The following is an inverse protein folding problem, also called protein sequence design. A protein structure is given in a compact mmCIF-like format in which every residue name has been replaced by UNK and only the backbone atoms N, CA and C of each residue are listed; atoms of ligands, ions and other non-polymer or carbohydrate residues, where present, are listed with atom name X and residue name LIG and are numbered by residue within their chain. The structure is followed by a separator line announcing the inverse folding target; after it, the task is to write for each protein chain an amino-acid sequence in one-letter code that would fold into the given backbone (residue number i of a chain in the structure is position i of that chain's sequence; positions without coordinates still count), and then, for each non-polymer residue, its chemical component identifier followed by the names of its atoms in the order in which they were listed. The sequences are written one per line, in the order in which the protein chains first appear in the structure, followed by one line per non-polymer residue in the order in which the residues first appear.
data_IF_898893036877
#
_entry.id   IF_898893036877
#
_cell.length_a   1.000
_cell.length_b   1.000
_cell.length_c   1.000
_cell.angle_alpha   90.00
_cell.angle_beta   90.00
_cell.angle_gamma   90.00
#
_symmetry.space_group_name_H-M   'P 1'
#
loop_
_entity.id
_entity.type
_entity.pdbx_description
1 polymer ?
#
# COMPACT_ATOMS: atom_id res chain seq x y z
N UNK A 1 -30.03 27.23 58.73
CA UNK A 1 -30.54 25.54 57.81
C UNK A 1 -30.14 24.80 57.92
N UNK A 2 -29.94 23.69 58.23
CA UNK A 2 -29.66 22.65 58.26
C UNK A 2 -29.24 21.87 56.90
N UNK A 3 -28.60 22.17 55.94
CA UNK A 3 -28.51 21.29 54.67
C UNK A 3 -28.45 20.06 54.83
N UNK A 4 -29.41 19.68 54.48
CA UNK A 4 -28.79 18.15 54.00
C UNK A 4 -28.31 17.49 53.24
N UNK A 5 -27.51 16.10 54.01
CA UNK A 5 -26.14 15.78 52.90
C UNK A 5 -26.22 14.48 53.01
N UNK A 6 -25.98 13.62 51.52
CA UNK A 6 -26.20 12.74 51.09
C UNK A 6 -25.14 12.12 50.76
N UNK A 7 -25.35 10.71 50.51
CA UNK A 7 -23.89 9.41 50.33
C UNK A 7 -23.47 9.42 49.09
N UNK A 8 -22.77 9.57 48.73
CA UNK A 8 -22.23 9.17 47.33
C UNK A 8 -21.19 7.91 47.60
N UNK A 9 -21.91 6.64 46.97
CA UNK A 9 -20.92 5.58 47.00
C UNK A 9 -20.42 4.98 45.86
N UNK A 10 -19.43 4.06 46.24
CA UNK A 10 -18.64 3.55 45.03
C UNK A 10 -18.57 1.93 45.28
N UNK A 11 -18.95 1.56 44.05
CA UNK A 11 -18.89 0.16 44.01
C UNK A 11 -17.95 -0.64 42.82
N UNK A 12 -17.72 -2.02 42.75
CA UNK A 12 -17.15 -2.44 41.71
C UNK A 12 -18.03 -2.84 40.91
N UNK A 13 -18.15 -2.41 39.42
CA UNK A 13 -18.86 -3.40 38.36
C UNK A 13 -20.23 -3.98 38.83
N UNK A 14 -20.05 -4.88 39.55
CA UNK A 14 -20.95 -6.13 39.73
C UNK A 14 -21.52 -5.88 40.62
N UNK A 15 -21.54 -4.50 41.63
CA UNK A 15 -21.90 -4.14 43.01
C UNK A 15 -21.49 -4.67 44.37
N UNK A 16 -20.34 -5.57 44.48
CA UNK A 16 -19.85 -5.95 45.22
C UNK A 16 -18.19 -4.23 45.52
N UNK A 17 -17.71 -5.07 46.82
CA UNK A 17 -17.19 -3.54 47.12
C UNK A 17 -15.92 -4.20 48.00
N UNK A 18 -15.05 -3.27 48.08
CA UNK A 18 -13.39 -3.63 48.93
C UNK A 18 -13.10 -2.44 49.70
N UNK A 19 -11.82 -2.13 50.32
CA UNK A 19 -11.17 -1.40 50.82
C UNK A 19 -11.34 -0.20 50.49
N UNK A 20 -10.76 -0.29 49.32
CA UNK A 20 -10.22 0.78 48.36
C UNK A 20 -11.54 1.53 47.54
N UNK A 21 -12.56 0.80 47.34
CA UNK A 21 -14.00 1.21 46.97
C UNK A 21 -14.68 2.07 48.12
N UNK A 22 -14.72 1.15 49.54
CA UNK A 22 -14.99 2.16 50.30
C UNK A 22 -14.67 3.47 50.76
N UNK A 23 -13.33 3.81 50.78
CA UNK A 23 -12.48 5.19 51.14
C UNK A 23 -13.10 5.78 50.10
N UNK A 24 -13.68 5.94 48.92
CA UNK A 24 -14.29 7.10 48.14
C UNK A 24 -15.40 7.40 48.50
N UNK A 25 -15.97 6.88 50.01
CA UNK A 25 -17.25 6.89 49.71
C UNK A 25 -17.49 8.52 50.54
N UNK A 26 -18.51 9.33 50.36
CA UNK A 26 -18.09 10.47 50.86
C UNK A 26 -19.69 11.35 50.95
N UNK A 27 -19.95 11.63 52.08
CA UNK A 27 -21.10 12.59 52.24
C UNK A 27 -21.25 14.24 51.89
N UNK A 28 -21.98 14.75 50.86
CA UNK A 28 -22.15 15.91 50.46
C UNK A 28 -23.13 16.70 50.47
N UNK A 29 -22.75 17.91 50.63
CA UNK A 29 -24.33 18.93 50.77
C UNK A 29 -25.38 18.88 49.54
N UNK A 30 -26.26 18.81 49.72
CA UNK A 30 -27.21 19.24 49.08
C UNK A 30 -27.02 20.40 47.69
N UNK A 31 -27.09 20.14 46.30
CA UNK A 31 -26.92 20.87 45.62
C UNK A 31 -25.33 21.56 45.22
N UNK A 32 -24.49 21.09 45.84
CA UNK A 32 -23.33 20.92 45.66
C UNK A 32 -22.54 20.22 44.89
N UNK A 33 -21.69 20.76 43.59
CA UNK A 33 -20.71 19.92 42.85
C UNK A 33 -20.04 18.79 43.43
N UNK A 34 -20.22 17.35 42.81
CA UNK A 34 -18.82 16.47 43.83
C UNK A 34 -18.44 15.86 41.96
N UNK A 35 -16.98 15.95 42.52
CA UNK A 35 -16.19 15.27 41.09
C UNK A 35 -15.94 14.02 41.32
N UNK A 36 -15.91 13.47 40.44
CA UNK A 36 -15.90 11.98 40.50
C UNK A 36 -14.69 11.31 40.60
N UNK A 37 -14.10 10.71 41.46
CA UNK A 37 -13.08 10.22 41.97
C UNK A 37 -11.99 9.54 40.76
N UNK A 38 -10.73 9.58 40.88
CA UNK A 38 -10.28 7.89 40.08
C UNK A 38 -10.64 6.73 40.22
N UNK A 39 -11.24 5.79 39.39
CA UNK A 39 -11.73 4.89 39.46
C UNK A 39 -10.08 3.63 40.20
N UNK A 40 -10.68 2.81 41.28
CA UNK A 40 -9.58 1.93 41.91
C UNK A 40 -8.82 1.59 40.40
N UNK A 41 -7.54 0.82 40.61
CA UNK A 41 -6.73 0.61 39.33
C UNK A 41 -7.25 -1.70 39.65
N UNK A 42 -7.19 -1.89 38.62
CA UNK A 42 -7.71 -3.73 38.49
C UNK A 42 -6.32 -4.11 37.37
N UNK A 43 -5.91 -5.31 38.09
CA UNK A 43 -5.18 -5.69 37.30
C UNK A 43 -5.59 -6.04 35.93
N UNK A 44 -4.90 -6.32 34.92
CA UNK A 44 -5.07 -6.76 33.30
C UNK A 44 -6.82 -5.61 32.95
N UNK A 45 -7.05 -4.82 33.64
CA UNK A 45 -8.54 -3.78 33.03
C UNK A 45 -8.12 -2.03 32.87
N UNK A 46 -8.50 -2.08 32.10
CA UNK A 46 -8.72 -0.31 32.02
C UNK A 46 -9.82 0.01 32.58
N UNK A 47 -9.62 1.31 33.35
CA UNK A 47 -10.76 2.22 33.49
C UNK A 47 -11.37 2.93 33.25
N UNK A 48 -12.66 2.90 32.49
CA UNK A 48 -13.46 4.01 31.73
C UNK A 48 -14.02 4.59 32.42
N UNK A 49 -14.22 5.09 33.35
CA UNK A 49 -15.05 6.02 34.50
C UNK A 49 -15.95 5.10 35.43
N UNK A 50 -17.25 5.84 35.38
CA UNK A 50 -17.96 5.51 36.97
C UNK A 50 -19.82 5.02 35.78
N UNK A 51 -20.20 4.13 36.35
CA UNK A 51 -22.32 3.88 35.40
C UNK A 51 -23.01 3.94 36.86
N UNK A 52 -24.28 4.84 37.14
CA UNK A 52 -25.19 4.58 38.08
C UNK A 52 -25.80 3.35 37.83
N UNK A 53 -25.48 2.54 36.80
CA UNK A 53 -25.77 1.06 37.01
C UNK A 53 -24.99 0.20 36.82
N UNK A 54 -25.36 -1.33 37.65
CA UNK A 54 -24.28 -2.12 37.36
C UNK A 54 -24.12 -2.47 36.89
N UNK A 55 -23.07 -3.16 36.24
CA UNK A 55 -22.22 -3.43 34.61
C UNK A 55 -22.69 -2.53 33.57
N UNK A 56 -22.44 -1.61 34.24
CA UNK A 56 -22.41 -0.29 33.21
C UNK A 56 -22.00 -0.39 31.68
N UNK A 57 -22.07 0.11 30.54
CA UNK A 57 -21.68 -0.24 29.41
C UNK A 57 -20.29 1.13 29.24
N UNK A 58 -19.49 0.45 28.55
CA UNK A 58 -18.30 1.81 27.97
C UNK A 58 -18.60 3.34 27.70
N UNK A 59 -19.96 2.97 27.09
CA UNK A 59 -20.95 4.04 26.69
C UNK A 59 -21.66 4.70 27.09
N UNK A 60 -21.73 3.96 28.36
CA UNK A 60 -22.65 5.21 29.70
C UNK A 60 -21.73 5.14 30.88
N UNK A 61 -20.25 5.34 30.63
CA UNK A 61 -18.99 5.45 31.78
C UNK A 61 -19.36 7.07 32.11
N UNK A 62 -19.28 7.61 32.98
CA UNK A 62 -19.19 8.93 33.23
C UNK A 62 -17.52 9.10 33.52
N UNK A 63 -17.05 9.60 32.78
CA UNK A 63 -15.15 9.95 33.15
C UNK A 63 -15.30 10.42 34.19
N UNK A 64 -13.97 9.95 35.06
CA UNK A 64 -12.95 10.35 35.76
C UNK A 64 -12.99 12.08 35.60
N UNK A 65 -13.15 12.78 36.80
CA UNK A 65 -13.08 14.24 37.05
C UNK A 65 -14.47 14.89 36.43
N UNK A 66 -15.56 14.32 36.27
CA UNK A 66 -16.86 14.43 35.84
C UNK A 66 -17.36 15.43 37.12
N UNK A 67 -18.09 16.50 37.16
CA UNK A 67 -18.76 16.98 37.94
C UNK A 67 -20.25 16.51 37.87
N UNK A 68 -20.40 16.27 39.02
CA UNK A 68 -22.14 15.81 39.20
C UNK A 68 -22.61 16.40 40.77
N UNK A 69 -23.70 16.95 40.06
CA UNK A 69 -24.70 17.87 41.16
C UNK A 69 -25.37 16.92 42.11
N UNK A 70 -25.44 16.65 43.51
CA UNK A 70 -26.27 16.23 44.39
C UNK A 70 -27.66 16.83 44.83
N UNK A 71 -28.27 15.96 44.59
CA UNK A 71 -29.70 16.01 44.77
C UNK A 71 -30.44 14.74 45.52
N UNK A 72 -29.40 13.84 46.09
CA UNK A 72 -29.83 12.82 46.83
C UNK A 72 -28.71 11.55 46.43
N UNK A 73 -29.05 10.66 47.45
CA UNK A 73 -28.17 9.45 48.12
C UNK A 73 -27.87 8.80 46.13
N UNK A 74 -26.77 8.88 46.03
CA UNK A 74 -26.16 8.26 44.90
C UNK A 74 -25.13 7.01 45.00
N UNK A 75 -25.23 5.82 44.07
CA UNK A 75 -24.37 4.66 43.73
C UNK A 75 -23.81 4.82 42.21
N UNK A 76 -22.62 4.72 42.15
CA UNK A 76 -21.50 4.31 40.95
C UNK A 76 -20.64 3.47 41.13
N UNK A 77 -21.14 2.67 40.39
CA UNK A 77 -20.08 1.71 39.85
C UNK A 77 -18.85 1.19 38.76
N UNK A 78 -17.81 0.96 39.05
CA UNK A 78 -16.77 0.98 37.90
C UNK A 78 -17.36 0.25 36.85
N UNK A 79 -17.03 0.98 36.10
CA UNK A 79 -16.79 0.50 34.67
C UNK A 79 -15.31 0.49 34.16
N UNK A 80 -14.69 -0.97 34.29
CA UNK A 80 -13.77 -1.46 33.36
C UNK A 80 -13.65 -2.67 32.97
N UNK A 81 -12.72 -2.37 31.73
CA UNK A 81 -12.95 -3.36 30.87
C UNK A 81 -11.47 -4.36 30.69
N UNK A 82 -11.72 -5.81 30.47
CA UNK A 82 -10.42 -6.36 29.74
C UNK A 82 -9.31 -5.31 29.31
N UNK A 83 -7.92 -5.53 29.40
CA UNK A 83 -6.97 -4.73 28.88
C UNK A 83 -6.85 -5.73 27.55
N UNK A 84 -6.13 -5.23 26.71
CA UNK A 84 -5.41 -5.42 25.16
C UNK A 84 -4.27 -4.17 25.11
N UNK A 85 -3.17 -5.20 24.45
CA UNK A 85 -2.06 -4.33 23.75
C UNK A 85 -1.94 -4.60 22.48
N UNK A 86 -1.87 -3.25 21.93
CA UNK A 86 -1.49 -3.00 20.60
C UNK A 86 0.35 -3.06 20.62
N UNK A 87 1.08 -3.36 20.46
CA UNK A 87 2.58 -3.04 19.43
C UNK A 87 2.04 -2.59 18.66
N UNK A 88 2.78 -1.19 18.39
CA UNK A 88 3.59 -0.69 17.09
C UNK A 88 5.20 -0.79 17.24
N UNK A 89 4.83 -1.88 15.84
CA UNK A 89 6.60 -1.84 15.73
C UNK A 89 7.07 -0.88 14.60
N UNK A 90 8.40 -1.07 14.61
CA UNK A 90 9.12 -0.46 13.33
C UNK A 90 9.00 -1.22 12.23
N UNK A 91 9.59 -0.87 11.43
CA UNK A 91 9.48 -1.91 9.67
C UNK A 91 10.59 -2.81 10.03
N UNK A 92 12.00 -2.56 11.17
CA UNK A 92 12.53 -3.56 11.73
C UNK A 92 12.27 -4.77 12.20
N UNK A 93 11.10 -4.29 12.82
CA UNK A 93 10.30 -5.71 14.00
C UNK A 93 10.21 -5.18 14.89
N UNK A 94 10.70 -4.05 15.98
CA UNK A 94 11.53 -3.30 16.72
C UNK A 94 10.18 -3.00 17.51
N UNK A 95 9.75 -2.96 19.23
CA UNK A 95 8.64 -1.94 19.26
C UNK A 95 9.00 -0.76 19.21
N UNK A 96 8.05 0.28 18.70
CA UNK A 96 8.14 1.54 18.41
C UNK A 96 7.52 2.39 20.25
N UNK A 97 6.24 1.57 20.36
CA UNK A 97 5.30 1.62 20.68
C UNK A 97 4.40 1.22 21.22
N UNK A 98 3.57 0.62 22.82
CA UNK A 98 2.66 -0.28 23.28
C UNK A 98 1.77 0.79 23.78
N UNK A 99 -0.01 0.70 23.02
CA UNK A 99 -0.81 1.23 23.55
C UNK A 99 -1.84 0.59 24.47
N UNK A 100 -2.04 0.58 25.49
CA UNK A 100 -3.47 -0.10 26.42
C UNK A 100 -4.26 0.28 25.87
N UNK A 101 -5.39 -0.48 25.92
CA UNK A 101 -6.89 -0.13 26.08
C UNK A 101 -7.86 -1.32 26.23
N UNK A 102 -9.28 -0.49 26.56
CA UNK A 102 -10.14 -2.27 26.99
C UNK A 102 -10.29 -2.84 25.40
N UNK A 103 -10.61 -3.88 25.66
CA UNK A 103 -11.00 -4.90 24.53
C UNK A 103 -12.19 -4.62 24.02
N UNK A 104 -12.20 -4.27 22.29
CA UNK A 104 -13.22 -3.65 21.84
C UNK A 104 -12.85 -2.33 21.11
N UNK A 105 -12.15 -1.72 22.26
CA UNK A 105 -12.18 -0.48 22.13
C UNK A 105 -11.39 0.22 20.70
N UNK A 106 -11.20 1.08 20.35
CA UNK A 106 -11.02 1.85 19.37
C UNK A 106 -9.34 2.75 19.36
N UNK A 107 -8.51 2.25 18.07
CA UNK A 107 -7.50 2.95 17.89
C UNK A 107 -6.85 3.89 16.94
N UNK A 108 -6.95 4.99 17.09
CA UNK A 108 -6.15 5.91 15.83
C UNK A 108 -5.28 5.56 15.71
N UNK A 109 -4.86 4.97 14.63
CA UNK A 109 -3.91 4.11 13.88
C UNK A 109 -2.17 6.07 14.06
N UNK A 110 -1.50 6.06 14.40
CA UNK A 110 -0.26 7.16 14.59
C UNK A 110 -0.05 7.26 13.26
N UNK A 111 0.60 8.36 12.89
CA UNK A 111 1.52 8.65 12.01
C UNK A 111 2.53 8.66 12.49
N UNK A 112 3.66 8.48 11.72
CA UNK A 112 5.18 8.08 11.88
C UNK A 112 5.99 9.40 11.00
N UNK A 113 7.10 9.62 11.83
CA UNK A 113 7.78 11.17 10.59
C UNK A 113 8.29 10.47 10.11
N UNK A 114 8.69 10.26 8.74
CA UNK A 114 10.02 10.12 7.85
C UNK A 114 11.06 10.20 8.35
N UNK A 115 11.89 9.44 7.67
CA UNK A 115 13.50 9.03 8.04
C UNK A 115 14.14 9.42 6.23
N UNK A 116 15.17 9.87 6.55
CA UNK A 116 16.13 10.06 5.07
C UNK A 116 15.60 8.75 3.90
N UNK A 117 15.49 8.85 3.43
CA UNK A 117 15.41 7.86 2.07
C UNK A 117 13.93 6.82 2.67
N UNK A 118 13.06 7.40 3.17
CA UNK A 118 12.51 6.20 3.99
C UNK A 118 10.88 7.12 4.00
N UNK A 119 9.76 6.59 3.41
CA UNK A 119 8.62 7.20 3.25
C UNK A 119 7.80 6.39 4.33
N UNK A 120 6.70 6.81 5.63
CA UNK A 120 6.17 5.98 6.03
C UNK A 120 4.31 6.06 5.50
N UNK A 121 4.00 4.77 5.48
CA UNK A 121 2.65 4.50 4.19
C UNK A 121 1.84 4.11 4.80
N UNK A 122 2.01 3.74 6.37
CA UNK A 122 0.66 2.73 7.14
C UNK A 122 1.12 1.86 7.80
N UNK A 123 0.69 1.17 8.40
CA UNK A 123 0.56 -0.16 9.12
C UNK A 123 0.33 -1.26 8.66
N UNK A 124 0.55 -2.51 9.16
CA UNK A 124 0.40 -3.89 8.50
C UNK A 124 0.37 -5.20 9.40
N UNK A 125 -0.26 -5.73 9.68
CA UNK A 125 -0.63 -6.69 10.46
C UNK A 125 0.68 -8.17 10.22
N UNK A 126 1.63 -8.06 9.57
CA UNK A 126 2.46 -8.48 9.06
C UNK A 126 3.29 -8.16 8.53
N UNK A 127 4.73 -8.23 9.60
CA UNK A 127 5.99 -7.33 8.92
C UNK A 127 6.35 -7.44 7.07
N UNK A 128 6.60 -6.29 6.73
CA UNK A 128 6.49 -6.15 4.84
C UNK A 128 8.33 -6.15 5.35
N UNK A 129 9.05 -7.11 4.28
CA UNK A 129 10.43 -7.34 4.05
C UNK A 129 10.49 -5.99 2.69
N UNK A 130 11.75 -5.18 2.62
CA UNK A 130 12.07 -4.62 1.37
C UNK A 130 10.98 -2.98 1.73
N UNK A 131 10.96 -2.21 0.64
CA UNK A 131 9.90 -1.18 -0.48
C UNK A 131 8.33 -1.99 -0.06
N UNK A 132 7.70 -1.36 0.45
CA UNK A 132 6.38 -1.42 0.47
C UNK A 132 5.65 -0.50 0.25
N UNK A 133 4.17 0.63 -0.94
CA UNK A 133 3.29 1.07 -0.41
C UNK A 133 2.29 0.58 -0.50
N UNK A 134 1.67 -0.46 0.39
CA UNK A 134 0.92 -1.54 0.53
C UNK A 134 0.30 -1.72 2.04
N UNK A 135 0.41 -0.73 2.77
CA UNK A 135 0.00 -0.57 4.24
C UNK A 135 -1.23 -1.58 4.06
N UNK A 136 -1.80 -2.62 5.30
CA UNK A 136 -3.41 -3.07 5.88
C UNK A 136 -4.03 -2.05 5.94
N UNK A 137 -3.94 -0.67 6.71
CA UNK A 137 -4.27 -0.02 7.00
C UNK A 137 -3.29 1.62 7.27
N UNK A 138 -4.11 2.43 7.41
CA UNK A 138 -3.59 3.88 6.89
C UNK A 138 -3.31 4.80 8.17
N UNK A 139 -2.49 5.85 8.51
CA UNK A 139 -2.33 6.11 9.48
C UNK A 139 -3.71 7.10 9.55
N UNK A 140 -4.66 7.43 10.41
CA UNK A 140 -5.76 7.91 11.32
C UNK A 140 -6.32 7.22 10.96
N UNK A 141 -6.65 6.11 10.79
CA UNK A 141 -8.20 5.36 10.50
C UNK A 141 -8.09 5.13 12.28
N UNK A 142 -9.26 4.40 11.96
CA UNK A 142 -9.72 3.54 13.88
C UNK A 142 -9.72 2.35 13.37
N UNK A 143 -8.95 2.21 14.42
CA UNK A 143 -8.84 0.07 14.21
C UNK A 143 -9.67 -0.32 15.62
N UNK A 144 -10.89 -1.18 15.28
CA UNK A 144 -10.78 -1.88 16.75
C UNK A 144 -10.50 -2.68 17.17
N UNK A 145 -9.71 -3.12 18.60
CA UNK A 145 -8.74 -3.54 19.02
C UNK A 145 -9.82 -4.39 19.96
N UNK A 146 -9.55 -6.20 19.75
CA UNK A 146 -10.36 -7.04 20.41
C UNK A 146 -9.45 -7.91 21.29
N UNK A 147 -7.88 -8.15 20.91
CA UNK A 147 -7.01 -9.11 21.43
C UNK A 147 -5.74 -8.49 21.13
N UNK A 148 -4.70 -8.86 21.76
CA UNK A 148 -3.21 -8.04 22.03
C UNK A 148 -3.19 -8.69 20.54
N UNK A 149 -2.13 -7.26 19.43
CA UNK A 149 -2.07 -7.11 18.33
C UNK A 149 -0.24 -6.64 18.12
N UNK A 150 -0.12 -7.17 17.40
CA UNK A 150 1.19 -6.39 16.83
C UNK A 150 1.02 -5.79 15.71
N UNK A 151 1.51 -4.41 15.50
CA UNK A 151 1.48 -3.47 13.39
C UNK A 151 2.68 -2.72 13.58
N UNK A 152 3.13 -3.16 12.35
CA UNK A 152 4.08 -3.22 11.96
C UNK A 152 4.42 -1.79 10.74
N UNK A 153 5.15 -0.99 11.08
CA UNK A 153 5.34 0.28 10.48
C UNK A 153 5.58 -0.24 8.76
N UNK A 154 4.42 0.12 7.58
CA UNK A 154 5.25 -0.51 6.54
C UNK A 154 5.76 1.06 5.82
N UNK A 155 6.56 0.97 4.88
CA UNK A 155 7.66 2.24 4.72
C UNK A 155 7.90 1.49 3.01
N UNK A 156 7.97 2.89 2.28
CA UNK A 156 8.69 2.55 1.27
C UNK A 156 9.75 3.08 0.98
N UNK A 157 11.30 2.45 0.06
CA UNK A 157 12.84 3.10 0.69
C UNK A 157 12.71 2.78 -0.68
N UNK A 158 13.20 4.17 -1.11
CA UNK A 158 13.86 4.96 -1.93
C UNK A 158 15.26 4.44 -2.24
N UNK A 159 16.48 4.10 -1.29
CA UNK A 159 17.38 3.80 -1.08
C UNK A 159 17.83 2.20 -1.78
N UNK A 160 16.73 1.99 -1.76
CA UNK A 160 16.69 0.11 -2.69
C UNK A 160 17.05 0.51 -4.44
N UNK A 161 16.44 1.85 -4.44
CA UNK A 161 16.49 2.09 -6.23
C UNK A 161 18.20 2.77 -6.24
N UNK A 162 18.95 1.27 -7.13
CA UNK A 162 19.78 1.55 -7.63
C UNK A 162 19.81 2.24 -9.44
N UNK A 163 20.57 2.87 -9.56
CA UNK A 163 21.00 3.49 -10.96
C UNK A 163 21.79 1.83 -12.01
N UNK A 164 21.41 2.46 -13.20
CA UNK A 164 21.91 1.20 -13.72
C UNK A 164 23.30 2.13 -15.15
N UNK A 165 24.21 1.86 -15.43
CA UNK A 165 25.08 2.25 -16.21
C UNK A 165 25.04 2.03 -17.75
N UNK A 166 25.19 2.61 -18.93
CA UNK A 166 25.34 1.93 -19.90
C UNK A 166 25.68 0.42 -20.50
N UNK A 167 27.10 0.52 -19.44
CA UNK A 167 28.04 -0.76 -19.88
C UNK A 167 26.68 -1.99 -18.72
N UNK A 168 26.55 -1.57 -17.85
CA UNK A 168 25.99 -3.33 -17.84
C UNK A 168 24.12 -3.16 -18.60
N UNK A 169 23.92 -1.89 -18.60
CA UNK A 169 22.65 -2.37 -19.89
C UNK A 169 23.20 -2.75 -20.98
N UNK A 170 24.10 -2.80 -21.46
CA UNK A 170 24.61 -2.97 -22.90
C UNK A 170 24.60 -4.71 -22.86
N UNK A 171 24.50 -5.45 -21.44
CA UNK A 171 24.43 -6.91 -21.83
C UNK A 171 23.36 -7.52 -21.02
N UNK A 172 22.93 -7.94 -21.91
CA UNK A 172 22.90 -8.62 -22.98
C UNK A 172 22.39 -8.86 -24.27
N UNK A 173 22.76 -8.94 -25.53
CA UNK A 173 22.72 -8.20 -26.39
C UNK A 173 21.04 -8.72 -27.41
N UNK A 174 20.17 -7.94 -27.44
CA UNK A 174 18.98 -8.22 -28.16
C UNK A 174 19.47 -9.27 -29.33
N UNK A 175 20.13 -8.81 -30.50
CA UNK A 175 20.22 -9.08 -31.00
C UNK A 175 20.82 -10.53 -31.89
N UNK A 176 20.99 -11.42 -30.24
CA UNK A 176 21.05 -12.75 -30.09
C UNK A 176 20.00 -13.69 -30.50
N UNK A 177 19.03 -13.44 -29.80
CA UNK A 177 17.99 -14.37 -29.86
C UNK A 177 16.34 -13.36 -30.43
N UNK A 178 16.29 -12.43 -30.72
CA UNK A 178 15.41 -11.42 -31.38
C UNK A 178 15.99 -10.36 -32.46
N UNK A 179 14.82 -10.38 -33.26
CA UNK A 179 14.98 -9.71 -34.66
C UNK A 179 15.18 -8.40 -34.42
N UNK A 180 14.24 -7.72 -33.29
CA UNK A 180 13.60 -6.52 -32.22
C UNK A 180 12.77 -7.11 -31.37
N UNK A 181 12.90 -6.23 -30.31
CA UNK A 181 11.43 -6.02 -29.00
C UNK A 181 11.16 -4.45 -28.80
N UNK A 182 9.40 -4.98 -29.26
CA UNK A 182 9.13 -4.07 -29.43
C UNK A 182 8.05 -3.79 -27.82
N UNK A 183 8.23 -2.82 -27.33
CA UNK A 183 7.14 -2.14 -26.09
C UNK A 183 6.16 -1.94 -26.23
N UNK A 184 4.97 -2.33 -25.75
CA UNK A 184 3.38 -1.58 -26.42
C UNK A 184 3.28 -1.40 -24.61
N UNK A 185 2.34 -0.01 -24.87
CA UNK A 185 1.96 0.55 -23.46
C UNK A 185 1.58 1.77 -23.40
N UNK A 186 1.54 2.13 -22.12
CA UNK A 186 1.09 3.78 -21.71
C UNK A 186 1.85 4.92 -21.71
N UNK A 187 1.78 5.90 -20.88
CA UNK A 187 2.70 6.65 -20.29
C UNK A 187 3.90 5.88 -19.59
N UNK A 188 3.71 5.18 -18.92
CA UNK A 188 4.85 4.28 -18.49
C UNK A 188 5.73 3.35 -19.42
N UNK A 189 5.59 3.06 -20.45
CA UNK A 189 5.93 2.68 -21.41
C UNK A 189 7.02 3.52 -22.50
N UNK A 190 6.29 4.84 -22.34
CA UNK A 190 6.30 6.16 -23.06
C UNK A 190 7.88 6.65 -22.04
N UNK A 191 7.60 6.74 -20.58
CA UNK A 191 8.62 6.80 -19.46
C UNK A 191 9.91 6.23 -19.77
N UNK A 192 10.23 4.68 -19.95
CA UNK A 192 11.15 4.49 -21.09
C UNK A 192 12.02 4.41 -22.18
N UNK A 193 11.11 4.90 -23.27
CA UNK A 193 11.57 5.18 -24.40
C UNK A 193 12.27 6.19 -24.12
N UNK A 194 11.96 7.43 -23.46
CA UNK A 194 12.54 8.61 -23.28
C UNK A 194 13.43 8.64 -22.15
N UNK A 195 13.70 8.05 -21.43
CA UNK A 195 14.45 7.83 -20.65
C UNK A 195 16.14 6.93 -21.00
N UNK A 196 15.75 5.97 -22.30
CA UNK A 196 16.82 5.43 -22.76
C UNK A 196 16.90 6.17 -24.30
N UNK A 197 16.15 7.09 -24.60
CA UNK A 197 16.63 8.08 -25.94
C UNK A 197 17.63 9.42 -25.42
N UNK A 198 17.65 9.90 -24.16
CA UNK A 198 18.22 10.79 -23.15
C UNK A 198 19.20 10.37 -22.95
N UNK A 199 19.50 9.13 -21.93
CA UNK A 199 20.32 9.02 -20.74
C UNK A 199 21.29 7.67 -21.10
N UNK A 200 20.94 7.01 -22.44
CA UNK A 200 21.27 5.83 -23.17
C UNK A 200 22.40 6.03 -24.08
N UNK A 201 23.38 5.50 -24.39
CA UNK A 201 23.99 4.95 -25.69
C UNK A 201 22.90 4.85 -26.78
N UNK A 202 22.99 4.04 -28.10
CA UNK A 202 22.50 3.42 -29.03
C UNK A 202 22.35 2.40 -29.29
N UNK A 203 24.01 1.78 -28.14
CA UNK A 203 24.10 0.40 -28.52
C UNK A 203 22.82 -0.40 -27.38
N UNK A 204 22.23 0.38 -26.67
CA UNK A 204 21.25 0.04 -25.60
C UNK A 204 20.11 -0.12 -26.33
N UNK A 205 19.93 0.69 -27.06
CA UNK A 205 18.50 0.94 -27.93
C UNK A 205 18.07 0.60 -29.75
N UNK A 206 19.46 -0.36 -29.74
CA UNK A 206 19.80 -0.91 -31.30
C UNK A 206 18.58 -2.22 -31.33
N UNK A 207 17.84 -2.49 -32.15
CA UNK A 207 16.78 -3.28 -32.15
C UNK A 207 15.61 -3.06 -31.45
N UNK A 208 15.29 -1.93 -30.97
CA UNK A 208 14.27 -1.53 -30.09
C UNK A 208 13.35 -0.75 -30.60
N UNK A 209 11.95 -0.84 -29.87
CA UNK A 209 11.28 -0.10 -30.55
C UNK A 209 9.96 -0.01 -29.78
N UNK A 210 9.12 1.01 -29.64
CA UNK A 210 8.01 1.33 -28.63
C UNK A 210 6.74 1.81 -29.67
N UNK A 211 5.57 1.05 -29.26
CA UNK A 211 4.19 1.51 -29.70
C UNK A 211 3.73 1.95 -28.40
N UNK A 212 3.46 3.32 -28.09
CA UNK A 212 3.57 4.09 -26.51
C UNK A 212 2.63 4.72 -26.69
N UNK A 213 1.35 5.33 -25.96
CA UNK A 213 0.41 6.63 -25.92
C UNK A 213 0.06 6.80 -24.44
N UNK A 214 0.54 7.92 -23.95
CA UNK A 214 0.19 8.15 -22.27
C UNK A 214 -1.18 8.54 -22.00
N UNK A 215 -1.18 8.28 -21.31
CA UNK A 215 -3.30 8.62 -20.58
C UNK A 215 -3.70 6.67 -21.13
N UNK A 216 -3.38 5.96 -22.41
CA UNK A 216 -4.38 5.25 -22.78
C UNK A 216 -4.37 3.73 -22.06
N UNK A 217 -5.44 3.38 -22.29
CA UNK A 217 -5.34 1.55 -21.99
C UNK A 217 -5.78 1.01 -23.00
N UNK A 218 -7.11 0.08 -22.70
CA UNK A 218 -7.63 -1.21 -24.33
C UNK A 218 -7.98 -0.30 -24.76
N UNK A 219 -8.66 0.51 -24.78
CA UNK A 219 -9.54 1.29 -26.36
C UNK A 219 -8.35 1.44 -27.52
N UNK A 220 -7.77 2.39 -26.95
CA UNK A 220 -6.63 3.00 -27.41
C UNK A 220 -5.71 1.80 -28.33
N UNK A 221 -5.33 0.86 -27.58
CA UNK A 221 -4.53 -0.07 -28.36
C UNK A 221 -5.34 -1.54 -29.58
N UNK A 222 -6.49 -1.15 -29.01
CA UNK A 222 -7.86 -1.91 -29.91
C UNK A 222 -7.91 -1.19 -31.02
N UNK A 223 -8.04 0.27 -30.94
CA UNK A 223 -8.32 0.59 -32.23
C UNK A 223 -7.20 2.10 -32.84
N UNK A 224 -6.27 1.99 -32.20
CA UNK A 224 -4.58 2.35 -32.77
C UNK A 224 -3.63 1.66 -32.57
N UNK A 225 -3.45 1.29 -31.42
CA UNK A 225 -2.45 0.84 -31.20
C UNK A 225 -1.72 -0.59 -31.72
N UNK A 226 -2.77 -0.96 -31.87
CA UNK A 226 -2.64 -2.60 -32.58
C UNK A 226 -2.50 -2.36 -33.67
N UNK A 227 -2.47 -1.50 -34.79
CA UNK A 227 -2.17 -1.16 -36.19
C UNK A 227 -1.13 -0.61 -35.88
N UNK A 228 -0.61 0.24 -35.65
CA UNK A 228 1.30 0.86 -35.21
C UNK A 228 1.93 -0.27 -34.74
N UNK A 229 1.18 -1.66 -33.86
CA UNK A 229 1.99 -2.90 -33.84
C UNK A 229 2.41 -3.32 -34.62
N UNK A 230 1.60 -3.54 -35.53
CA UNK A 230 1.36 -4.60 -37.16
C UNK A 230 2.63 -3.84 -37.91
N UNK A 231 2.48 -2.53 -37.83
CA UNK A 231 3.31 -1.90 -38.87
C UNK A 231 4.73 -1.92 -38.38
N UNK A 232 4.91 -1.65 -37.25
CA UNK A 232 5.96 -1.91 -36.96
C UNK A 232 6.41 -3.26 -36.86
N UNK A 233 6.03 -4.53 -36.62
CA UNK A 233 6.28 -5.64 -36.97
C UNK A 233 6.78 -6.10 -38.60
N UNK A 234 5.98 -5.59 -39.20
CA UNK A 234 6.30 -5.56 -40.78
C UNK A 234 7.38 -5.00 -41.30
N UNK A 235 7.83 -3.82 -41.19
CA UNK A 235 8.66 -3.06 -41.24
C UNK A 235 9.93 -3.87 -40.77
N UNK A 236 9.73 -4.87 -39.56
CA UNK A 236 10.98 -5.41 -39.11
C UNK A 236 11.72 -7.07 -40.05
N UNK A 237 13.28 -6.37 -40.23
CA UNK A 237 13.66 -7.32 -40.81
C UNK A 237 14.67 -8.20 -40.04
N UNK A 238 14.51 -9.79 -40.87
CA UNK A 238 15.22 -11.17 -40.18
C UNK A 238 14.80 -12.30 -39.90
N UNK A 239 15.18 -12.92 -39.73
CA UNK A 239 14.69 -14.35 -39.50
C UNK A 239 14.27 -14.74 -38.20
N UNK A 240 14.71 -13.70 -37.18
CA UNK A 240 14.74 -14.44 -35.71
C UNK A 240 13.56 -13.84 -35.28
N UNK A 241 12.68 -14.69 -34.30
CA UNK A 241 11.44 -13.54 -33.76
C UNK A 241 11.60 -12.35 -33.42
N UNK A 242 10.03 -11.84 -33.18
CA UNK A 242 10.01 -10.37 -32.40
C UNK A 242 9.32 -11.15 -31.19
N UNK A 243 9.92 -10.22 -30.33
CA UNK A 243 9.77 -10.36 -28.76
C UNK A 243 8.51 -8.82 -28.84
N UNK A 244 7.29 -9.13 -28.30
CA UNK A 244 6.51 -8.31 -27.86
C UNK A 244 5.93 -8.10 -26.54
N UNK A 245 6.22 -6.95 -25.64
CA UNK A 245 5.80 -7.12 -24.44
C UNK A 245 5.04 -5.79 -24.48
N UNK A 246 3.81 -6.34 -23.75
CA UNK A 246 2.72 -5.44 -23.24
C UNK A 246 2.62 -4.83 -21.95
N UNK A 247 2.52 -3.80 -21.82
CA UNK A 247 2.27 -2.96 -20.46
C UNK A 247 1.80 -2.08 -20.29
N UNK A 248 0.10 -2.44 -20.45
CA UNK A 248 -1.04 -1.75 -20.20
C UNK A 248 -1.82 -2.11 -19.27
N UNK A 249 -2.78 -1.33 -18.90
CA UNK A 249 -3.54 -1.56 -17.68
C UNK A 249 -4.05 -0.62 -16.33
N UNK A 250 -2.86 0.43 -16.66
CA UNK A 250 -2.87 1.16 -14.99
C UNK A 250 -3.87 2.18 -15.09
N UNK A 251 -4.08 2.42 -16.21
CA UNK A 251 -5.28 3.43 -16.94
C UNK A 251 -6.50 3.03 -16.64
N UNK A 252 -7.16 1.67 -16.64
CA UNK A 252 -8.39 1.44 -16.52
C UNK A 252 -7.99 -0.19 -16.09
N UNK A 253 -7.75 0.02 -14.75
CA UNK A 253 -7.83 -1.37 -13.79
C UNK A 253 -8.54 -2.37 -13.52
N UNK A 254 -9.78 -1.82 -13.80
CA UNK A 254 -11.04 -2.11 -13.39
C UNK A 254 -11.53 -3.62 -15.16
N UNK A 255 -10.91 -3.04 -15.97
CA UNK A 255 -10.99 -3.84 -17.39
C UNK A 255 -10.20 -5.14 -17.87
N UNK A 256 -9.78 -6.06 -16.71
CA UNK A 256 -8.60 -7.03 -16.88
C UNK A 256 -9.44 -7.89 -17.32
N UNK A 257 -10.78 -8.43 -17.36
CA UNK A 257 -11.64 -9.56 -18.34
C UNK A 257 -11.44 -9.24 -19.81
N UNK A 258 -11.50 -7.99 -20.33
CA UNK A 258 -11.78 -7.21 -21.67
C UNK A 258 -10.30 -7.35 -22.49
N UNK A 259 -9.38 -7.12 -21.47
CA UNK A 259 -7.96 -7.10 -21.53
C UNK A 259 -7.69 -8.45 -21.71
N UNK A 260 -7.83 -9.46 -21.84
CA UNK A 260 -7.59 -11.22 -21.28
C UNK A 260 -8.29 -11.68 -23.01
N UNK A 261 -9.43 -11.29 -23.01
CA UNK A 261 -9.87 -11.52 -24.07
C UNK A 261 -9.52 -10.98 -25.33
N UNK A 262 -8.90 -10.06 -25.30
CA UNK A 262 -8.43 -9.07 -26.69
C UNK A 262 -7.32 -9.38 -26.71
N UNK A 263 -6.61 -9.61 -25.62
CA UNK A 263 -5.13 -10.59 -25.79
C UNK A 263 -4.95 -11.73 -26.71
N UNK A 264 -5.87 -12.29 -25.84
CA UNK A 264 -6.43 -13.75 -26.92
C UNK A 264 -6.62 -14.05 -28.30
N UNK A 265 -7.63 -12.65 -28.36
CA UNK A 265 -8.20 -12.77 -29.64
C UNK A 265 -7.08 -12.54 -30.86
N UNK A 266 -6.07 -11.77 -30.52
CA UNK A 266 -5.04 -11.36 -31.56
C UNK A 266 -3.40 -12.04 -31.43
N UNK A 267 -3.87 -13.14 -30.44
CA UNK A 267 -2.09 -14.21 -30.35
C UNK A 267 -1.89 -14.57 -31.46
N UNK A 268 -2.74 -15.64 -32.16
CA UNK A 268 -2.53 -16.29 -33.03
C UNK A 268 -1.96 -15.72 -34.44
N UNK A 269 -2.52 -14.39 -35.08
CA UNK A 269 -1.73 -13.45 -35.79
C UNK A 269 -1.22 -12.64 -35.76
N UNK A 270 -0.70 -12.80 -34.31
CA UNK A 270 0.85 -12.50 -34.23
C UNK A 270 2.19 -13.04 -34.02
N UNK A 271 1.60 -14.56 -33.23
CA UNK A 271 2.12 -15.80 -33.81
C UNK A 271 2.80 -15.65 -35.09
N UNK A 272 1.63 -15.67 -35.61
CA UNK A 272 1.89 -16.31 -37.45
C UNK A 272 3.00 -14.88 -38.24
N UNK A 273 3.01 -14.01 -37.50
CA UNK A 273 4.61 -13.08 -37.95
C UNK A 273 5.09 -13.40 -37.01
N UNK A 274 5.42 -14.65 -36.73
CA UNK A 274 6.98 -15.09 -35.91
C UNK A 274 7.53 -13.81 -34.55
N UNK A 275 5.92 -13.66 -33.73
CA UNK A 275 6.14 -12.88 -32.60
C UNK A 275 6.30 -13.59 -30.95
N UNK A 276 7.12 -13.45 -30.50
CA UNK A 276 7.05 -14.38 -28.98
C UNK A 276 5.79 -13.01 -28.31
N UNK A 277 4.95 -13.17 -27.51
CA UNK A 277 4.47 -12.46 -26.59
C UNK A 277 4.58 -12.63 -25.18
N UNK A 278 4.58 -11.26 -24.70
CA UNK A 278 5.11 -11.23 -23.43
C UNK A 278 4.03 -10.24 -22.39
N UNK A 279 3.68 -10.17 -21.83
CA UNK A 279 2.59 -9.85 -20.75
C UNK A 279 3.54 -9.53 -19.49
N UNK A 280 3.76 -8.11 -19.56
CA UNK A 280 4.37 -7.28 -18.05
C UNK A 280 3.26 -6.88 -17.20
N UNK A 281 3.60 -7.15 -16.33
CA UNK A 281 2.55 -7.12 -15.20
C UNK A 281 2.93 -5.24 -15.00
N UNK A 282 1.14 -4.87 -14.64
CA UNK A 282 1.28 -3.68 -14.05
C UNK A 282 2.03 -3.70 -13.23
N UNK A 283 2.90 -2.49 -13.27
CA UNK A 283 3.90 -2.45 -12.20
C UNK A 283 3.49 -1.23 -10.67
N UNK A 284 3.94 -2.07 -9.40
CA UNK A 284 3.39 -0.97 -8.34
C UNK A 284 3.52 0.82 -8.55
N UNK A 285 2.74 0.79 -7.87
CA UNK A 285 1.97 2.69 -7.78
C UNK A 285 2.32 2.86 -6.40
N UNK A 286 1.78 4.17 -6.15
CA UNK A 286 2.60 4.82 -4.80
C UNK A 286 0.75 5.68 -4.42
N UNK A 287 -0.02 4.67 -3.72
CA UNK A 287 -1.45 5.44 -4.05
C UNK A 287 -1.57 6.93 -3.09
N UNK A 288 -0.66 6.84 -2.11
CA UNK A 288 -0.82 7.93 -1.24
C UNK A 288 -0.51 9.10 -2.12
N UNK A 289 0.78 8.76 -3.20
CA UNK A 289 1.01 10.01 -3.95
C UNK A 289 0.26 10.62 -4.86
N UNK A 290 -0.54 9.44 -5.75
CA UNK A 290 -1.49 9.54 -6.56
C UNK A 290 -2.00 10.64 -6.14
N UNK A 291 -3.14 9.90 -4.71
CA UNK A 291 -4.13 10.59 -4.13
C UNK A 291 -3.61 12.38 -4.02
N UNK A 292 -2.80 12.79 -3.36
CA UNK A 292 -2.13 14.04 -3.00
C UNK A 292 -1.91 14.96 -4.70
N UNK A 293 -2.09 14.33 -5.67
CA UNK A 293 -1.55 14.95 -6.99
C UNK A 293 -2.07 14.67 -8.20
N UNK A 294 -3.87 14.48 -7.07
CA UNK A 294 -4.81 14.20 -7.83
C UNK A 294 -5.23 13.49 -9.21
N UNK A 295 -4.41 12.82 -9.45
CA UNK A 295 -4.28 11.72 -10.15
C UNK A 295 -5.16 10.90 -10.61
N UNK A 296 -6.51 11.06 -9.99
CA UNK A 296 -7.70 10.00 -9.27
C UNK A 296 -7.38 8.54 -8.57
N UNK A 297 -8.48 8.25 -8.22
CA UNK A 297 -7.99 6.66 -7.46
C UNK A 297 -7.35 5.74 -7.63
N UNK A 298 -6.31 5.15 -7.36
CA UNK A 298 -5.48 4.18 -7.59
C UNK A 298 -5.13 3.37 -6.26
N UNK A 299 -5.44 2.06 -6.26
CA UNK A 299 -5.13 1.19 -5.23
C UNK A 299 -3.90 0.24 -5.39
N UNK A 300 -3.00 -0.25 -4.75
CA UNK A 300 -1.90 -0.99 -4.82
C UNK A 300 -2.96 -2.56 -4.83
N UNK A 301 -4.01 -2.61 -3.84
CA UNK A 301 -5.15 -3.66 -4.33
C UNK A 301 -5.90 -3.87 -5.24
N UNK A 302 -6.04 -3.08 -6.40
CA UNK A 302 -6.81 -2.64 -7.77
C UNK A 302 -5.65 -3.19 -8.86
N UNK A 303 -4.26 -2.95 -8.69
CA UNK A 303 -3.02 -3.43 -9.24
C UNK A 303 -2.90 -4.82 -9.12
N UNK A 304 -3.02 -5.40 -7.91
CA UNK A 304 -2.70 -6.92 -7.60
C UNK A 304 -3.99 -7.66 -8.40
N UNK A 305 -5.08 -7.29 -7.92
CA UNK A 305 -6.05 -7.95 -9.05
C UNK A 305 -6.28 -7.88 -10.47
N UNK A 306 -5.91 -6.87 -10.82
CA UNK A 306 -5.55 -6.60 -11.84
C UNK A 306 -4.77 -7.55 -12.64
N UNK A 307 -3.52 -7.55 -11.89
CA UNK A 307 -2.21 -8.35 -12.25
C UNK A 307 -2.44 -10.04 -12.22
N UNK A 308 -2.94 -10.09 -11.43
CA UNK A 308 -4.12 -11.74 -10.83
C UNK A 308 -4.85 -12.42 -11.88
N UNK A 309 -6.13 -11.65 -12.60
CA UNK A 309 -6.69 -11.61 -13.80
C UNK A 309 -5.99 -11.92 -14.81
N UNK A 310 -5.04 -10.76 -15.22
CA UNK A 310 -4.23 -10.96 -16.62
C UNK A 310 -3.40 -12.30 -16.40
N UNK A 311 -2.89 -13.00 -15.21
CA UNK A 311 -1.80 -13.82 -14.65
C UNK A 311 -2.55 -15.24 -15.30
N UNK A 312 -3.63 -15.13 -14.92
CA UNK A 312 -4.78 -16.24 -14.41
C UNK A 312 -5.51 -16.86 -16.05
N UNK A 313 -5.69 -15.65 -16.74
CA UNK A 313 -6.49 -15.55 -17.69
C UNK A 313 -6.04 -15.28 -19.22
N UNK A 314 -5.04 -14.89 -19.13
CA UNK A 314 -4.11 -15.23 -20.98
C UNK A 314 -3.89 -16.44 -21.38
N UNK A 315 -4.09 -16.56 -22.47
CA UNK A 315 -3.51 -17.28 -23.00
C UNK A 315 -2.14 -18.39 -22.99
N UNK A 316 -1.61 -19.58 -22.58
CA UNK A 316 0.03 -19.99 -22.64
C UNK A 316 0.62 -19.36 -24.02
N UNK A 317 0.08 -18.52 -24.61
CA UNK A 317 0.66 -18.12 -25.96
C UNK A 317 1.70 -16.80 -25.54
N UNK A 318 1.20 -16.22 -24.07
CA UNK A 318 1.86 -15.06 -23.75
C UNK A 318 3.12 -16.04 -22.44
N UNK A 319 4.33 -14.88 -22.28
CA UNK A 319 4.62 -15.24 -21.16
C UNK A 319 4.45 -14.48 -20.24
N UNK A 320 4.16 -14.44 -18.86
CA UNK A 320 4.13 -13.44 -17.98
C UNK A 320 4.96 -12.92 -17.11
N UNK A 321 5.56 -11.62 -17.04
CA UNK A 321 6.95 -11.05 -16.65
C UNK A 321 6.56 -10.38 -15.54
N UNK A 322 6.50 -11.02 -14.49
CA UNK A 322 6.30 -10.32 -12.91
C UNK A 322 6.99 -9.30 -12.26
N UNK A 323 7.19 -8.19 -13.17
CA UNK A 323 7.58 -7.21 -12.78
C UNK A 323 7.52 -6.08 -11.53
N UNK A 324 6.08 -6.48 -11.26
CA UNK A 324 5.96 -5.81 -9.90
C UNK A 324 6.02 -6.79 -8.88
N UNK A 325 6.34 -7.96 -8.40
CA UNK A 325 7.10 -8.50 -7.76
C UNK A 325 8.66 -8.13 -7.44
N UNK A 326 9.03 -8.15 -8.52
CA UNK A 326 10.18 -7.78 -8.71
C UNK A 326 10.71 -6.20 -8.66
N UNK A 327 9.97 -5.17 -8.73
CA UNK A 327 10.00 -3.66 -8.17
C UNK A 327 9.53 -3.58 -6.79
N UNK A 328 8.46 -4.36 -6.38
CA UNK A 328 8.26 -4.33 -4.83
C UNK A 328 9.19 -4.76 -4.17
N UNK A 329 10.53 -5.92 -4.56
CA UNK A 329 11.32 -6.37 -3.85
C UNK A 329 12.53 -5.64 -3.42
N UNK A 330 13.02 -5.24 -4.93
CA UNK A 330 14.05 -4.13 -5.48
C UNK A 330 13.95 -2.94 -4.86
N UNK A 331 12.91 -2.26 -4.73
CA UNK A 331 12.71 -0.51 -4.79
C UNK A 331 12.40 -0.28 -5.70
N UNK A 332 11.71 0.86 -6.13
CA UNK A 332 11.20 1.85 -7.18
C UNK A 332 11.32 2.78 -6.46
N UNK A 333 11.38 3.93 -7.45
CA UNK A 333 11.31 5.65 -7.29
C UNK A 333 9.85 6.08 -8.15
N UNK A 334 8.96 6.67 -7.56
CA UNK A 334 7.62 7.59 -8.28
C UNK A 334 7.79 9.07 -8.82
N UNK A 335 7.90 9.70 -9.61
CA UNK A 335 8.23 10.88 -10.40
C UNK A 335 6.73 11.24 -11.05
N UNK A 336 6.97 12.51 -11.24
CA UNK A 336 5.66 12.98 -11.82
C UNK A 336 5.95 13.54 -13.74
N UNK A 337 7.37 12.87 -13.58
CA UNK A 337 8.13 13.14 -15.45
C UNK A 337 7.71 11.84 -15.96
N UNK A 338 8.00 11.65 -17.13
CA UNK A 338 7.80 10.48 -17.92
C UNK A 338 8.81 10.72 -19.20
N UNK A 339 9.04 11.76 -19.26
CA UNK A 339 9.96 12.14 -20.45
C UNK A 339 11.45 12.21 -20.81
N UNK A 340 12.35 11.60 -19.76
CA UNK A 340 13.77 10.86 -19.89
C UNK A 340 14.20 11.91 -18.93
N UNK A 341 13.67 12.55 -18.24
CA UNK A 341 14.09 13.34 -16.51
C UNK A 341 13.41 13.56 -15.55
N UNK A 342 13.92 13.43 -14.54
CA UNK A 342 12.66 13.46 -13.22
C UNK A 342 12.64 14.89 -13.20
N UNK A 343 11.44 15.05 -12.66
CA UNK A 343 10.84 16.55 -12.01
C UNK A 343 10.90 16.64 -10.85
N UNK A 344 11.14 17.87 -9.79
CA UNK A 344 10.98 17.92 -8.35
C UNK A 344 9.75 17.30 -7.87
N UNK A 345 9.23 17.04 -8.56
CA UNK A 345 7.76 16.22 -7.54
C UNK A 345 7.28 14.99 -8.16
N UNK A 346 6.42 14.27 -7.81
CA UNK A 346 5.89 13.29 -7.61
C UNK A 346 4.78 13.08 -7.64
N UNK A 347 4.16 12.00 -8.83
CA UNK A 347 2.49 11.47 -8.88
C UNK A 347 2.52 10.66 -8.16
N UNK A 348 3.12 9.51 -7.81
CA UNK A 348 2.78 8.73 -7.54
C UNK A 348 2.45 7.36 -8.69
N UNK A 349 2.49 7.62 -9.84
CA UNK A 349 2.24 6.75 -11.36
C UNK A 349 3.20 6.59 -12.07
N UNK A 350 4.40 7.50 -12.65
CA UNK A 350 5.04 7.44 -13.28
C UNK A 350 6.58 7.12 -12.57
N UNK A 351 7.81 6.98 -13.32
CA UNK A 351 8.69 6.07 -12.73
C UNK A 351 9.94 7.42 -13.07
N UNK A 352 11.16 7.43 -11.52
CA UNK A 352 12.13 8.02 -11.80
C UNK A 352 12.82 7.09 -12.82
N UNK A 353 13.70 8.14 -13.53
CA UNK A 353 14.60 7.22 -14.78
C UNK A 353 15.51 6.51 -14.33
N UNK A 354 15.98 6.40 -13.04
CA UNK A 354 16.73 5.22 -12.47
C UNK A 354 15.56 3.67 -12.35
N UNK A 355 14.26 3.89 -12.20
CA UNK A 355 13.82 3.08 -12.40
C UNK A 355 12.80 2.59 -13.42
N UNK A 356 12.96 3.39 -14.65
CA UNK A 356 12.91 3.44 -15.93
C UNK A 356 13.53 2.43 -16.40
N UNK A 357 15.34 3.01 -16.26
CA UNK A 357 16.07 2.10 -16.95
C UNK A 357 16.44 0.38 -16.25
N UNK A 358 16.14 0.45 -15.14
CA UNK A 358 15.85 -0.96 -13.96
C UNK A 358 14.69 -1.83 -15.11
N UNK A 359 13.14 -1.25 -15.22
CA UNK A 359 12.38 -1.96 -15.79
C UNK A 359 13.09 -2.43 -17.09
N UNK A 360 13.38 -2.06 -17.96
CA UNK A 360 13.83 -2.12 -19.15
C UNK A 360 15.22 -2.94 -19.26
N UNK A 361 15.85 -3.04 -18.30
CA UNK A 361 16.84 -4.16 -17.75
C UNK A 361 16.35 -5.52 -17.81
N UNK A 362 15.55 -5.18 -16.30
CA UNK A 362 15.09 -6.86 -16.39
C UNK A 362 14.04 -7.09 -17.13
N UNK A 363 13.40 -6.69 -18.18
CA UNK A 363 12.71 -7.18 -19.34
C UNK A 363 13.68 -7.76 -20.01
N UNK A 364 14.82 -7.53 -21.04
CA UNK A 364 16.09 -7.89 -21.61
C UNK A 364 16.69 -9.02 -20.67
N UNK A 365 16.70 -8.79 -19.71
CA UNK A 365 17.09 -10.46 -18.75
C UNK A 365 16.70 -11.01 -18.81
N UNK A 366 14.91 -10.83 -18.74
CA UNK A 366 14.10 -11.88 -18.91
C UNK A 366 14.08 -12.50 -20.36
N UNK A 367 13.81 -11.97 -21.22
CA UNK A 367 13.98 -12.18 -22.49
C UNK A 367 14.71 -13.30 -22.93
N UNK A 368 16.26 -13.17 -22.48
CA UNK A 368 17.42 -14.04 -22.69
C UNK A 368 17.61 -15.00 -21.92
N UNK A 369 17.02 -14.95 -20.38
CA UNK A 369 17.08 -15.95 -19.49
C UNK A 369 15.93 -16.87 -18.95
N UNK A 370 14.60 -16.13 -19.26
CA UNK A 370 13.45 -17.28 -19.12
C UNK A 370 13.12 -16.46 -17.58
N UNK A 371 13.91 -16.16 -16.72
CA UNK A 371 13.65 -15.26 -15.96
C UNK A 371 14.49 -13.80 -15.26
N UNK A 372 14.02 -13.14 -14.39
CA UNK A 372 14.80 -11.98 -13.31
C UNK A 372 15.16 -12.79 -12.14
N UNK A 373 16.08 -12.94 -12.23
CA UNK A 373 17.30 -13.64 -11.13
C UNK A 373 17.40 -12.31 -10.01
N UNK A 374 17.01 -12.44 -8.95
CA UNK A 374 16.89 -11.80 -7.73
C UNK A 374 18.08 -11.47 -7.40
N UNK A 375 18.94 -12.46 -7.57
CA UNK A 375 20.34 -12.85 -6.97
C UNK A 375 21.94 -12.32 -7.34
N UNK A 376 21.15 -11.45 -8.45
CA UNK A 376 22.59 -10.76 -9.55
C UNK A 376 22.83 -9.28 -8.67
N UNK A 377 22.21 -8.90 -8.10
CA UNK A 377 21.92 -7.28 -7.41
C UNK A 377 21.77 -7.19 -5.79
#
# INVERSE_FOLDING_TARGET
CIRDSYTVNFYLGNGSTNSAYKKLQKKVEEGTYYTLPAVPSRSGYVNLGWSTAKNGKASTAKKVGTKIKISGNIRYYSVQMQSVKVNLRKANGTVWKTVTLGKGGYLKLPSVSNATGYTFMGWSKTRRTGSSTDPDYEAGELLRINKNTNLYATVFNRALEKDISSDEMAHPAIGMMYSKVIFVGDSRTAGIQATLNKQMSSSVTNGVSFVANPGKGLSWFRDTGYAQLIEEIDKTEGSKPIAVIFNLGVNDLGNAGNYVSYMTSIASTLKSKNCKLFYMSVNPINSTMITKAGRGARTEAQVREFNSKIRSGLSLDYKYIDMYSVLMKKGYGTNASYNGTDADSDDGLHYTTKTFKRIYYYCITYLNTGSINASYY
#
